data_IF_165076428955
#
_entry.id   IF_165076428955
#
_cell.length_a   1.000
_cell.length_b   1.000
_cell.length_c   1.000
_cell.angle_alpha   90.00
_cell.angle_beta   90.00
_cell.angle_gamma   90.00
#
_symmetry.space_group_name_H-M   'P 1'
#
loop_
_entity.id
_entity.type
_entity.pdbx_description
1 polymer ?
#
# COMPACT_ATOMS: atom_id res chain seq x y z
N UNK A 1 -34.75 4.93 10.96
CA UNK A 1 -34.33 6.36 10.87
C UNK A 1 -32.96 6.74 10.51
N UNK A 2 -32.54 7.31 9.64
CA UNK A 2 -31.31 7.63 9.32
C UNK A 2 -31.50 9.10 9.92
N UNK A 3 -30.35 9.67 10.85
CA UNK A 3 -29.62 10.90 11.39
C UNK A 3 -28.26 10.93 10.75
N UNK A 4 -28.41 11.42 9.60
CA UNK A 4 -28.00 12.74 9.23
C UNK A 4 -27.11 13.60 10.26
N UNK A 5 -25.94 13.04 10.10
CA UNK A 5 -24.70 13.94 10.83
C UNK A 5 -23.49 13.38 10.64
N UNK A 6 -22.94 13.02 9.68
CA UNK A 6 -21.52 12.59 9.62
C UNK A 6 -20.16 13.95 9.52
N UNK A 7 -20.09 14.06 10.70
CA UNK A 7 -19.23 15.35 10.86
C UNK A 7 -18.00 14.33 11.05
N UNK A 8 -17.28 14.92 9.65
CA UNK A 8 -15.93 14.22 9.60
C UNK A 8 -15.04 14.92 11.28
N UNK A 9 -14.35 13.74 11.53
CA UNK A 9 -13.78 13.98 12.66
C UNK A 9 -12.56 14.90 13.06
N UNK A 10 -13.01 15.49 13.97
CA UNK A 10 -12.64 17.30 14.50
C UNK A 10 -10.89 16.77 14.78
N UNK A 11 -10.40 17.27 13.81
CA UNK A 11 -8.56 17.18 13.64
C UNK A 11 -8.21 17.94 15.35
N UNK A 12 -8.65 17.37 16.45
CA UNK A 12 -8.10 17.84 17.95
C UNK A 12 -6.81 17.05 17.92
N UNK A 13 -5.87 18.40 18.32
CA UNK A 13 -4.55 18.09 18.84
C UNK A 13 -4.91 17.55 20.42
N UNK A 14 -3.92 16.82 20.81
CA UNK A 14 -3.98 16.23 21.78
C UNK A 14 -2.68 17.09 22.98
N UNK A 15 -3.02 17.81 23.92
CA UNK A 15 -2.28 18.35 24.47
C UNK A 15 -1.01 17.47 25.78
N UNK A 16 0.09 17.15 25.26
CA UNK A 16 0.75 16.49 26.00
C UNK A 16 1.29 17.00 27.09
N UNK A 17 1.46 18.22 27.27
CA UNK A 17 1.89 19.38 28.57
C UNK A 17 1.00 19.30 29.67
N UNK A 18 0.06 18.45 29.56
CA UNK A 18 -1.52 18.23 30.78
C UNK A 18 -1.23 16.74 31.03
N UNK A 19 -0.49 15.65 30.13
CA UNK A 19 -0.39 14.59 30.47
C UNK A 19 -1.98 13.60 29.53
N UNK A 20 -2.32 14.49 28.55
CA UNK A 20 -3.19 13.74 27.82
C UNK A 20 -2.49 13.03 26.93
N UNK A 21 -2.79 11.80 26.94
CA UNK A 21 -1.94 10.54 25.77
C UNK A 21 -3.15 10.09 24.78
N UNK A 22 -4.76 9.80 25.14
CA UNK A 22 -5.44 9.26 24.70
C UNK A 22 -6.53 10.64 24.26
N UNK A 23 -6.74 10.44 22.74
CA UNK A 23 -8.31 11.45 22.99
C UNK A 23 -9.64 10.35 22.11
N UNK A 24 -10.37 9.97 22.82
CA UNK A 24 -11.52 9.09 22.01
C UNK A 24 -11.02 8.17 20.99
N UNK A 25 -10.47 7.08 21.73
CA UNK A 25 -10.20 5.94 20.34
C UNK A 25 -8.81 5.85 19.21
N UNK A 26 -8.47 7.09 19.22
CA UNK A 26 -6.91 7.86 18.83
C UNK A 26 -5.98 7.64 19.12
N UNK A 27 -4.41 6.66 19.59
CA UNK A 27 -3.10 6.90 20.03
C UNK A 27 -2.09 6.68 19.07
N UNK A 28 -0.93 7.58 18.99
CA UNK A 28 0.40 7.47 17.78
C UNK A 28 0.82 6.69 18.49
N UNK A 29 0.77 5.66 19.60
CA UNK A 29 1.56 5.25 20.28
C UNK A 29 1.89 3.41 19.10
N UNK A 30 0.84 3.17 18.48
CA UNK A 30 1.28 2.18 17.62
C UNK A 30 2.03 2.26 16.33
N UNK A 31 2.14 3.80 16.00
CA UNK A 31 2.72 3.75 14.62
C UNK A 31 4.02 4.42 15.23
N UNK A 32 4.26 4.83 16.27
CA UNK A 32 5.58 5.46 16.49
C UNK A 32 6.41 4.46 17.12
N UNK A 33 5.19 3.61 17.99
CA UNK A 33 6.22 1.62 18.00
C UNK A 33 6.60 1.20 16.75
N UNK A 34 6.10 1.39 15.78
CA UNK A 34 5.96 0.47 14.70
C UNK A 34 7.38 1.27 14.10
N UNK A 35 7.51 2.96 13.96
CA UNK A 35 8.55 3.07 13.45
C UNK A 35 9.79 3.09 14.28
N UNK A 36 10.31 2.80 15.81
CA UNK A 36 11.06 2.46 16.06
C UNK A 36 11.71 1.29 16.08
N UNK A 37 10.77 0.25 16.09
CA UNK A 37 11.31 -0.97 15.73
C UNK A 37 11.81 -1.36 14.11
N UNK A 38 11.68 -0.54 13.23
CA UNK A 38 11.69 -0.21 11.88
C UNK A 38 13.57 0.33 11.53
N UNK A 39 13.49 0.97 12.75
CA UNK A 39 14.77 1.61 13.00
C UNK A 39 15.92 1.13 12.99
N UNK A 40 15.16 0.26 14.28
CA UNK A 40 16.28 -0.71 15.24
C UNK A 40 16.72 -2.00 14.34
N UNK A 41 15.85 -2.51 13.56
CA UNK A 41 15.66 -3.28 12.18
C UNK A 41 17.20 -2.74 11.53
N UNK A 42 17.15 -1.39 10.73
CA UNK A 42 17.84 -1.17 10.08
C UNK A 42 19.65 -1.13 10.42
N UNK A 43 19.40 -1.00 11.67
CA UNK A 43 21.29 -1.02 12.38
C UNK A 43 21.33 -2.07 13.04
N UNK A 44 20.24 -2.76 13.36
CA UNK A 44 20.99 -4.17 13.99
C UNK A 44 20.38 -5.29 13.68
N UNK A 45 19.31 -5.77 13.40
CA UNK A 45 19.17 -7.48 12.78
C UNK A 45 19.49 -7.09 11.02
N UNK A 46 19.13 -6.38 10.28
CA UNK A 46 19.52 -5.91 9.21
C UNK A 46 20.87 -4.95 9.25
N UNK A 47 22.00 -5.19 8.61
CA UNK A 47 22.94 -4.22 8.41
C UNK A 47 22.99 -3.48 7.26
N UNK A 48 21.86 -3.22 5.95
CA UNK A 48 21.93 -3.10 5.00
C UNK A 48 20.68 -2.93 4.69
N UNK A 49 19.90 -1.86 4.11
CA UNK A 49 18.25 -2.09 3.31
C UNK A 49 18.30 -2.35 1.85
N UNK A 50 18.65 -3.03 0.30
CA UNK A 50 18.60 -2.56 -0.40
C UNK A 50 17.21 -2.10 -1.00
N UNK A 51 17.59 -0.85 -1.53
CA UNK A 51 15.84 -0.02 -2.23
C UNK A 51 15.06 -0.88 -2.97
N UNK A 52 15.56 -1.86 -3.59
CA UNK A 52 14.70 -2.82 -4.53
C UNK A 52 13.93 -3.38 -3.56
N UNK A 53 14.19 -3.85 -2.53
CA UNK A 53 13.42 -4.99 -1.84
C UNK A 53 12.69 -4.43 -0.30
N UNK A 54 12.88 -2.84 -0.71
CA UNK A 54 12.36 -1.60 0.94
C UNK A 54 10.55 -2.30 1.41
N UNK A 55 10.04 -2.84 0.08
CA UNK A 55 8.77 -3.39 0.14
C UNK A 55 8.60 -4.58 0.84
N UNK A 56 9.73 -5.23 0.96
CA UNK A 56 9.51 -6.31 1.53
C UNK A 56 9.60 -6.48 2.93
N UNK A 57 10.96 -5.96 3.36
CA UNK A 57 11.51 -5.12 4.92
C UNK A 57 10.25 -4.69 5.47
N UNK A 58 9.59 -3.26 4.79
CA UNK A 58 8.04 -2.98 5.00
C UNK A 58 7.19 -3.71 5.71
N UNK A 59 6.76 -4.78 4.72
CA UNK A 59 5.86 -5.84 4.61
C UNK A 59 6.26 -6.98 6.03
N UNK A 60 7.06 -7.37 6.32
CA UNK A 60 7.90 -8.39 6.98
C UNK A 60 7.63 -7.40 8.49
N UNK A 61 8.04 -6.08 8.87
CA UNK A 61 7.75 -5.48 9.95
C UNK A 61 6.17 -5.27 10.26
N UNK A 62 5.34 -5.10 9.44
CA UNK A 62 4.48 -4.62 9.65
C UNK A 62 3.41 -6.47 9.79
N UNK A 63 3.75 -7.43 9.34
CA UNK A 63 3.09 -8.63 10.14
C UNK A 63 3.47 -8.86 10.92
N UNK A 64 4.90 -8.41 11.98
CA UNK A 64 5.75 -8.79 13.11
C UNK A 64 4.64 -7.67 14.17
N UNK A 65 4.74 -6.51 13.75
CA UNK A 65 3.87 -5.42 14.61
C UNK A 65 2.17 -5.70 15.00
N UNK A 66 1.54 -6.62 13.78
CA UNK A 66 0.31 -6.71 13.36
C UNK A 66 0.29 -7.98 14.07
N UNK A 67 0.99 -8.58 14.68
CA UNK A 67 1.07 -10.63 15.43
C UNK A 67 1.90 -10.27 16.42
N UNK A 68 1.49 -9.28 16.94
CA UNK A 68 2.18 -9.20 18.94
C UNK A 68 1.42 -9.62 19.48
N UNK A 69 -0.06 -9.36 19.55
CA UNK A 69 -0.83 -9.87 20.22
C UNK A 69 -1.36 -11.27 20.02
N UNK A 70 -1.01 -11.68 18.82
CA UNK A 70 -1.28 -13.29 18.98
C UNK A 70 0.07 -13.89 19.87
N UNK A 71 -1.09 -15.13 20.32
CA UNK A 71 -0.13 -16.50 20.96
C UNK A 71 1.47 -16.91 20.17
N UNK A 72 2.11 -17.44 20.42
CA UNK A 72 3.51 -18.48 19.80
C UNK A 72 2.94 -19.58 19.05
N UNK A 73 1.70 -19.67 19.47
CA UNK A 73 1.39 -21.19 18.36
C UNK A 73 0.18 -20.51 17.03
N UNK A 74 -0.43 -19.56 17.39
CA UNK A 74 -1.22 -18.26 16.52
C UNK A 74 -0.63 -18.06 15.45
N UNK A 75 0.55 -17.93 16.02
CA UNK A 75 1.51 -16.52 14.85
C UNK A 75 2.24 -17.81 14.20
N UNK A 76 2.73 -18.97 14.75
CA UNK A 76 3.40 -19.94 13.73
C UNK A 76 2.50 -20.09 12.89
N UNK A 77 0.93 -20.78 13.02
CA UNK A 77 0.21 -21.02 12.51
C UNK A 77 -0.18 -20.43 11.05
N UNK A 78 -0.05 -19.31 11.14
CA UNK A 78 -0.36 -17.68 10.71
C UNK A 78 0.89 -17.81 9.86
N UNK A 79 1.99 -17.48 10.14
CA UNK A 79 3.11 -17.67 9.12
C UNK A 79 3.27 -18.16 8.71
N UNK A 80 2.72 -19.89 8.47
CA UNK A 80 3.08 -20.74 7.66
C UNK A 80 1.87 -20.36 6.14
N UNK A 81 -0.14 -20.11 6.76
CA UNK A 81 -0.51 -19.69 5.82
C UNK A 81 -0.14 -18.47 5.04
N UNK A 82 0.35 -17.39 5.74
CA UNK A 82 1.00 -16.13 4.40
C UNK A 82 1.78 -17.22 3.72
N UNK A 83 2.49 -18.13 4.35
CA UNK A 83 3.37 -18.60 3.14
C UNK A 83 3.38 -19.15 2.13
N UNK A 84 2.60 -19.88 2.31
CA UNK A 84 1.54 -20.93 1.31
C UNK A 84 1.29 -20.32 -0.15
N UNK A 85 1.67 -21.13 -1.00
CA UNK A 85 1.54 -20.50 -2.70
C UNK A 85 2.55 -19.00 -2.79
N UNK A 86 3.72 -18.62 -1.71
CA UNK A 86 4.25 -17.54 -1.94
C UNK A 86 6.01 -18.42 -2.31
N UNK A 87 5.69 -19.38 -2.46
CA UNK A 87 7.25 -20.40 -3.36
C UNK A 87 7.21 -19.66 -4.71
N UNK A 88 8.32 -19.44 -5.50
CA UNK A 88 8.57 -18.98 -6.34
C UNK A 88 9.84 -19.67 -6.86
N UNK A 89 9.74 -20.38 -7.73
CA UNK A 89 10.80 -21.64 -8.89
C UNK A 89 11.75 -20.52 -9.04
N UNK A 90 13.07 -20.87 -9.50
CA UNK A 90 13.79 -19.94 -10.44
C UNK A 90 13.28 -19.73 -11.83
N UNK A 91 12.79 -20.91 -12.56
CA UNK A 91 11.93 -21.13 -13.97
C UNK A 91 10.87 -20.10 -13.91
N UNK A 92 10.32 -19.94 -12.47
CA UNK A 92 8.73 -19.11 -12.92
C UNK A 92 9.35 -17.49 -12.79
N UNK A 93 10.34 -17.31 -11.91
CA UNK A 93 10.86 -15.69 -11.76
C UNK A 93 11.42 -15.07 -12.89
N UNK A 94 12.22 -16.34 -13.96
CA UNK A 94 12.90 -15.61 -15.44
C UNK A 94 11.70 -15.45 -15.78
N UNK A 95 10.45 -16.28 -16.13
CA UNK A 95 9.21 -16.10 -16.95
C UNK A 95 8.38 -15.05 -16.59
N UNK A 96 8.21 -15.01 -15.18
CA UNK A 96 7.48 -13.67 -14.84
C UNK A 96 8.46 -12.28 -14.51
N UNK A 97 9.59 -11.90 -15.23
CA UNK A 97 10.55 -11.03 -15.19
C UNK A 97 10.32 -10.84 -16.60
N UNK A 98 10.35 -11.72 -18.00
CA UNK A 98 10.10 -11.54 -18.98
C UNK A 98 9.00 -11.01 -19.65
N UNK A 99 7.55 -11.42 -18.45
CA UNK A 99 6.17 -10.97 -18.87
C UNK A 99 6.01 -9.55 -18.48
N UNK A 100 6.92 -9.65 -17.47
CA UNK A 100 6.92 -8.23 -17.19
C UNK A 100 7.47 -6.94 -17.57
N UNK A 101 8.65 -7.36 -18.63
CA UNK A 101 9.35 -6.31 -19.24
C UNK A 101 8.40 -6.62 -20.55
N UNK A 102 8.03 -7.48 -21.15
CA UNK A 102 7.50 -7.66 -22.68
C UNK A 102 5.57 -6.47 -22.26
N UNK A 103 5.41 -6.49 -20.89
CA UNK A 103 4.06 -5.77 -20.91
C UNK A 103 4.40 -4.33 -20.57
N UNK A 104 5.49 -3.82 -20.19
CA UNK A 104 6.17 -2.78 -20.05
C UNK A 104 6.67 -2.17 -21.82
N UNK A 105 7.48 -2.86 -22.16
CA UNK A 105 7.35 -2.44 -23.74
C UNK A 105 6.52 -2.48 -24.43
N UNK A 106 5.07 -2.92 -24.42
CA UNK A 106 3.42 -3.18 -24.64
C UNK A 106 2.70 -2.11 -24.64
N UNK A 107 2.80 -1.37 -23.42
CA UNK A 107 2.22 0.15 -22.90
C UNK A 107 2.37 1.18 -23.93
N UNK A 108 3.42 1.85 -24.26
CA UNK A 108 3.85 2.83 -25.03
C UNK A 108 2.49 2.64 -26.11
N UNK A 109 2.24 1.38 -26.85
CA UNK A 109 1.17 1.14 -27.84
C UNK A 109 -0.12 1.53 -27.50
N UNK A 110 -0.55 0.67 -26.28
CA UNK A 110 -2.00 1.03 -24.96
C UNK A 110 -2.53 2.50 -24.82
N UNK A 111 -1.38 3.06 -24.19
CA UNK A 111 -1.61 4.68 -24.02
C UNK A 111 -1.76 5.63 -25.51
N UNK A 112 -1.37 4.89 -26.82
CA UNK A 112 -1.15 5.84 -27.67
C UNK A 112 -2.86 5.59 -28.25
N UNK A 113 -3.32 4.39 -27.91
CA UNK A 113 -4.37 4.12 -28.29
C UNK A 113 -5.37 4.40 -27.63
N UNK A 114 -5.48 4.64 -26.23
CA UNK A 114 -5.99 5.45 -25.69
C UNK A 114 -6.18 7.03 -25.64
N UNK A 115 -5.05 7.48 -26.15
CA UNK A 115 -5.18 9.43 -26.48
C UNK A 115 -5.42 9.09 -28.18
N UNK A 116 -5.70 8.29 -28.37
CA UNK A 116 -6.10 8.70 -30.21
C UNK A 116 -7.46 8.58 -30.06
N UNK A 117 -8.24 7.67 -29.13
CA UNK A 117 -9.68 7.53 -29.05
C UNK A 117 -10.17 8.93 -28.11
N UNK A 118 -9.63 9.19 -26.98
CA UNK A 118 -10.09 10.58 -26.91
C UNK A 118 -10.05 12.20 -27.88
N UNK A 119 -8.95 11.96 -28.80
CA UNK A 119 -8.62 12.83 -29.22
C UNK A 119 -10.30 12.49 -30.39
N UNK A 120 -10.36 11.50 -31.20
CA UNK A 120 -11.57 11.38 -32.13
C UNK A 120 -13.06 11.47 -30.95
N UNK A 121 -13.43 11.37 -29.64
CA UNK A 121 -14.53 11.56 -29.14
C UNK A 121 -14.62 12.60 -29.18
N UNK A 122 -13.79 13.70 -28.33
CA UNK A 122 -14.02 14.99 -28.17
C UNK A 122 -13.88 15.90 -30.08
N UNK A 123 -13.22 15.32 -30.75
CA UNK A 123 -13.20 15.15 -32.40
C UNK A 123 -15.26 15.57 -32.49
N UNK A 124 -15.67 14.25 -32.31
CA UNK A 124 -17.08 14.03 -32.32
C UNK A 124 -18.88 15.08 -31.56
N UNK A 125 -17.69 15.08 -30.08
CA UNK A 125 -18.42 16.23 -29.06
C UNK A 125 -18.59 17.45 -29.81
N UNK A 126 -17.21 18.00 -30.27
CA UNK A 126 -17.80 19.35 -30.92
C UNK A 126 -17.99 19.98 -32.26
N UNK A 127 -18.22 18.60 -33.04
CA UNK A 127 -18.89 18.39 -34.26
C UNK A 127 -20.35 18.15 -33.99
N UNK A 128 -20.93 17.33 -32.85
CA UNK A 128 -22.53 18.01 -32.58
C UNK A 128 -22.82 18.75 -32.12
N UNK A 129 -22.22 19.63 -31.20
CA UNK A 129 -22.30 20.74 -30.24
C UNK A 129 -22.10 22.30 -31.53
N UNK A 130 -21.09 21.76 -32.58
CA UNK A 130 -21.43 23.02 -33.86
C UNK A 130 -22.57 22.77 -34.86
N UNK A 131 -23.73 21.71 -35.17
CA UNK A 131 -24.51 21.13 -35.42
C UNK A 131 -26.14 22.06 -35.12
N UNK A 132 -26.08 22.11 -33.63
CA UNK A 132 -27.14 22.33 -32.68
C UNK A 132 -27.06 24.00 -32.71
N UNK A 133 -26.45 24.50 -32.98
CA UNK A 133 -25.97 26.41 -32.98
C UNK A 133 -26.60 26.69 -34.15
#
# INVERSE_FOLDING_TARGET
MLSGDSKLPSCNRVKHSTGEYVKIKASINGVAIFWALLKRGSYGTFHHFSVKHLNQYVSEFSTRHNTLFMGSDERFRYMIRISVEKRITYSELITLIKQRILLIQMYPLKIWYLHQWERNLLMRIKKVKLVLL
#
